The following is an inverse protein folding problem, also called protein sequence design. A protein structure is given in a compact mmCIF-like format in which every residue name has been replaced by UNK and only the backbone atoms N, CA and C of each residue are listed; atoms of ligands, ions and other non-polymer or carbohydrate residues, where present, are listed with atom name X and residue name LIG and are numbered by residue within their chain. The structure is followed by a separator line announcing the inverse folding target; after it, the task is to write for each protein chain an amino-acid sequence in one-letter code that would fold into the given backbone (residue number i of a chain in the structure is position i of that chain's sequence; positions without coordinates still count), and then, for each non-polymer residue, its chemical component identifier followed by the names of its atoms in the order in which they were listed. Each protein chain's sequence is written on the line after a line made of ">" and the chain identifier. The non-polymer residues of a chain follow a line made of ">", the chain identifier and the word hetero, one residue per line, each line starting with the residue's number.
data_IF_352637347890
#
_entry.id   IF_352637347890
#
_cell.length_a   1.000
_cell.length_b   1.000
_cell.length_c   1.000
_cell.angle_alpha   90.00
_cell.angle_beta   90.00
_cell.angle_gamma   90.00
#
_symmetry.space_group_name_H-M   'P 1'
#
loop_
_entity.id
_entity.type
_entity.pdbx_description
1 polymer ?
#
# COMPACT_ATOMS: atom_id res chain seq x y z
N UNK A 1 -36.87 -18.40 -0.67
CA UNK A 1 -37.14 -19.09 1.19
C UNK A 1 -35.75 -19.56 1.35
N UNK A 2 -34.75 -19.11 2.16
CA UNK A 2 -33.99 -19.69 2.72
C UNK A 2 -34.03 -19.35 4.19
N UNK A 3 -33.82 -20.82 4.77
CA UNK A 3 -33.70 -21.08 6.61
C UNK A 3 -33.10 -20.09 7.33
N UNK A 4 -33.35 -18.88 7.08
CA UNK A 4 -32.40 -18.03 8.38
C UNK A 4 -32.18 -18.60 9.83
N UNK A 5 -31.47 -19.37 10.19
CA UNK A 5 -31.73 -19.50 12.08
C UNK A 5 -32.14 -18.63 12.89
N UNK A 6 -33.16 -19.19 13.64
CA UNK A 6 -33.92 -18.25 14.39
C UNK A 6 -33.39 -17.53 15.39
N UNK A 7 -32.80 -16.25 14.77
CA UNK A 7 -32.25 -15.02 16.23
C UNK A 7 -33.27 -15.31 17.40
N UNK A 8 -32.61 -15.89 18.41
CA UNK A 8 -33.10 -15.93 19.92
C UNK A 8 -33.16 -14.21 19.95
N UNK A 9 -34.43 -13.13 19.65
CA UNK A 9 -34.68 -12.04 19.78
C UNK A 9 -34.49 -11.54 21.17
N UNK A 10 -33.83 -12.64 22.30
CA UNK A 10 -33.70 -11.86 23.95
C UNK A 10 -32.17 -12.18 24.37
N UNK A 11 -31.16 -12.75 23.07
CA UNK A 11 -30.03 -13.01 23.36
C UNK A 11 -29.11 -11.44 23.41
N UNK A 12 -28.84 -11.04 24.23
CA UNK A 12 -28.16 -9.90 23.97
C UNK A 12 -26.34 -9.97 23.95
N UNK A 13 -25.89 -11.43 23.84
CA UNK A 13 -24.41 -11.39 24.13
C UNK A 13 -24.33 -12.81 23.03
N UNK A 14 -23.19 -12.76 22.34
CA UNK A 14 -22.54 -13.90 21.83
C UNK A 14 -20.67 -14.52 22.55
N UNK A 15 -20.99 -15.99 21.99
CA UNK A 15 -19.29 -16.81 22.34
C UNK A 15 -18.72 -16.49 21.24
N UNK A 16 -17.27 -16.36 21.03
CA UNK A 16 -16.66 -16.26 19.87
C UNK A 16 -16.40 -17.98 18.83
N UNK A 17 -16.88 -19.11 19.61
CA UNK A 17 -17.44 -20.48 19.49
C UNK A 17 -18.96 -20.06 18.50
N UNK A 18 -19.43 -19.38 19.15
CA UNK A 18 -21.10 -19.06 18.23
C UNK A 18 -20.32 -18.51 16.84
N UNK A 19 -19.86 -17.25 16.84
CA UNK A 19 -19.43 -16.03 16.18
C UNK A 19 -18.73 -16.93 14.88
N UNK A 20 -17.51 -17.71 15.26
CA UNK A 20 -16.34 -18.02 14.17
C UNK A 20 -17.64 -19.29 13.34
N UNK A 21 -18.57 -19.55 13.76
CA UNK A 21 -19.45 -20.96 13.14
C UNK A 21 -19.84 -19.81 11.64
N UNK A 22 -20.55 -18.67 11.94
CA UNK A 22 -20.81 -18.02 10.91
C UNK A 22 -19.82 -17.22 10.17
N UNK A 23 -19.27 -18.34 9.00
CA UNK A 23 -17.98 -17.81 8.38
C UNK A 23 -18.65 -18.46 6.82
N UNK A 24 -19.75 -18.54 6.59
CA UNK A 24 -20.26 -19.61 4.70
C UNK A 24 -20.77 -18.31 4.05
N UNK A 25 -21.11 -18.14 2.79
CA UNK A 25 -21.67 -17.44 2.04
C UNK A 25 -22.80 -16.66 2.54
N UNK A 26 -23.74 -17.89 2.95
CA UNK A 26 -25.44 -17.74 3.21
C UNK A 26 -25.45 -17.00 4.75
N UNK A 27 -24.43 -17.31 5.40
CA UNK A 27 -23.83 -17.33 6.98
C UNK A 27 -22.76 -16.71 7.12
N UNK A 28 -22.97 -14.89 7.71
CA UNK A 28 -21.94 -14.12 8.10
C UNK A 28 -21.96 -13.39 8.83
N UNK A 29 -21.19 -13.62 10.14
CA UNK A 29 -21.55 -12.77 11.42
C UNK A 29 -19.77 -12.13 11.11
N UNK A 30 -19.37 -10.63 11.90
CA UNK A 30 -18.25 -10.40 11.70
C UNK A 30 -18.59 -9.57 13.06
N UNK A 31 -17.49 -9.14 14.01
CA UNK A 31 -16.79 -8.28 15.14
C UNK A 31 -16.78 -7.13 14.71
N UNK A 32 -17.25 -5.66 15.43
CA UNK A 32 -16.73 -4.45 15.04
C UNK A 32 -16.87 -4.13 16.81
N UNK A 33 -15.60 -3.68 17.10
CA UNK A 33 -15.10 -2.84 18.37
C UNK A 33 -16.21 -3.88 19.35
N UNK A 34 -16.19 -4.71 19.36
CA UNK A 34 -17.36 -5.58 20.55
C UNK A 34 -18.44 -6.05 20.43
N UNK A 35 -19.14 -5.37 19.26
CA UNK A 35 -20.53 -5.64 18.59
C UNK A 35 -20.42 -7.04 17.78
N UNK A 36 -21.21 -7.84 17.99
CA UNK A 36 -21.76 -8.61 16.80
C UNK A 36 -22.73 -8.23 15.42
N UNK A 37 -22.22 -8.46 13.86
CA UNK A 37 -23.15 -7.74 13.00
C UNK A 37 -23.43 -8.96 12.15
N UNK A 38 -24.90 -9.38 11.46
CA UNK A 38 -25.28 -9.68 10.62
C UNK A 38 -24.76 -9.24 9.55
N UNK A 39 -23.73 -9.58 8.74
CA UNK A 39 -23.56 -8.96 7.35
C UNK A 39 -23.83 -10.13 6.41
N UNK A 40 -24.81 -11.11 6.09
CA UNK A 40 -25.14 -12.10 5.45
C UNK A 40 -25.81 -11.35 3.95
N UNK A 41 -26.48 -10.63 4.09
CA UNK A 41 -27.23 -9.91 2.98
C UNK A 41 -26.56 -8.75 2.98
N UNK A 42 -26.03 -7.93 3.61
CA UNK A 42 -25.35 -6.59 3.61
C UNK A 42 -24.22 -7.03 2.76
N UNK A 43 -23.47 -7.61 2.99
CA UNK A 43 -21.72 -8.25 2.21
C UNK A 43 -22.75 -8.35 0.27
N UNK A 44 -23.44 -8.40 -0.10
CA UNK A 44 -23.84 -8.35 -1.68
C UNK A 44 -23.81 -6.74 -2.21
N UNK A 45 -24.05 -5.89 -1.00
CA UNK A 45 -23.91 -4.01 -1.25
C UNK A 45 -23.10 -3.86 -0.70
N UNK A 46 -22.01 -3.97 -0.44
CA UNK A 46 -21.23 -3.70 0.49
C UNK A 46 -20.06 -2.97 -0.77
N UNK A 47 -19.99 -1.53 -0.84
CA UNK A 47 -19.30 -0.54 -1.71
C UNK A 47 -17.70 -1.30 -2.26
N UNK A 48 -16.96 -1.91 -0.92
CA UNK A 48 -15.95 -2.64 -1.17
C UNK A 48 -15.92 -4.08 -1.72
N UNK A 49 -17.17 -4.55 -2.10
CA UNK A 49 -17.23 -5.91 -2.71
C UNK A 49 -17.68 -6.59 -1.48
N UNK A 50 -17.92 -8.32 -2.65
CA UNK A 50 -18.78 -8.90 -1.20
C UNK A 50 -17.92 -9.72 -0.89
N UNK A 51 -16.07 -10.25 -1.47
CA UNK A 51 -15.19 -11.01 -1.47
C UNK A 51 -14.71 -10.03 0.10
N UNK A 52 -14.43 -8.91 -0.15
CA UNK A 52 -13.29 -7.93 0.49
C UNK A 52 -14.07 -8.28 1.76
N UNK A 53 -15.34 -7.93 2.49
CA UNK A 53 -15.90 -7.86 4.10
C UNK A 53 -16.13 -9.36 4.18
N UNK A 54 -16.69 -10.65 2.95
CA UNK A 54 -16.83 -11.30 3.48
C UNK A 54 -15.33 -12.24 3.87
N UNK A 55 -14.44 -12.43 3.49
CA UNK A 55 -12.61 -12.82 3.83
C UNK A 55 -13.10 -12.24 6.00
N UNK A 56 -13.58 -11.43 6.30
CA UNK A 56 -13.77 -11.28 7.60
C UNK A 56 -14.91 -11.57 8.57
N UNK A 57 -15.15 -12.93 7.87
CA UNK A 57 -16.79 -13.55 8.41
C UNK A 57 -16.14 -15.05 9.20
N UNK A 58 -16.77 -14.43 10.22
CA UNK A 58 -16.66 -15.13 11.83
C UNK A 58 -15.26 -14.55 12.70
N UNK A 59 -15.13 -13.18 12.13
CA UNK A 59 -13.42 -12.84 12.89
C UNK A 59 -13.96 -11.76 13.32
N UNK A 60 -12.86 -11.23 14.34
CA UNK A 60 -12.61 -9.19 14.21
C UNK A 60 -12.31 -9.17 13.58
N UNK A 61 -13.33 -8.11 12.80
CA UNK A 61 -12.95 -7.09 11.96
C UNK A 61 -12.58 -5.91 11.82
N UNK A 62 -12.42 -5.22 13.53
CA UNK A 62 -12.47 -3.80 13.95
C UNK A 62 -11.17 -3.37 13.55
N UNK A 63 -9.76 -3.74 13.52
CA UNK A 63 -8.71 -2.90 12.47
C UNK A 63 -8.38 -2.54 11.36
N UNK A 64 -9.65 -4.11 10.29
CA UNK A 64 -9.63 -3.98 8.55
C UNK A 64 -11.02 -2.93 8.92
N UNK A 65 -11.60 -3.07 9.50
CA UNK A 65 -13.03 -1.82 9.50
C UNK A 65 -12.19 -0.37 9.16
N UNK A 66 -11.75 -0.29 10.35
CA UNK A 66 -10.73 1.39 10.98
C UNK A 66 -9.60 1.69 9.81
N UNK A 67 -9.28 0.77 9.12
CA UNK A 67 -8.44 0.98 8.24
C UNK A 67 -9.18 1.43 6.76
N UNK A 68 -10.24 1.25 6.69
CA UNK A 68 -10.74 0.97 5.26
C UNK A 68 -12.05 2.35 5.27
N UNK A 69 -12.91 2.58 6.36
CA UNK A 69 -13.72 3.55 7.02
C UNK A 69 -13.17 4.69 7.26
N UNK A 70 -12.23 5.77 6.65
CA UNK A 70 -12.32 6.80 7.37
C UNK A 70 -13.66 8.07 7.66
N UNK A 71 -14.84 7.85 7.20
CA UNK A 71 -15.99 8.69 7.77
C UNK A 71 -16.92 7.54 8.53
N UNK A 72 -16.62 7.42 9.76
CA UNK A 72 -16.66 6.45 10.62
C UNK A 72 -18.61 6.81 10.63
N UNK A 73 -19.00 8.17 10.93
CA UNK A 73 -20.69 8.92 11.03
C UNK A 73 -21.13 8.13 10.05
N UNK A 74 -20.79 8.19 9.06
CA UNK A 74 -21.43 7.90 7.56
C UNK A 74 -21.67 6.47 7.60
N UNK A 75 -20.73 5.60 8.07
CA UNK A 75 -20.89 3.73 8.15
C UNK A 75 -21.65 3.79 9.53
N UNK A 76 -21.55 4.37 10.27
CA UNK A 76 -22.44 4.08 11.28
C UNK A 76 -23.60 3.81 11.46
N UNK A 77 -24.58 4.57 10.16
CA UNK A 77 -25.91 4.70 9.44
C UNK A 77 -26.11 3.35 9.24
N UNK A 78 -25.09 2.30 8.23
CA UNK A 78 -25.16 0.96 7.61
C UNK A 78 -25.17 0.10 9.29
N UNK A 79 -24.51 0.45 9.99
CA UNK A 79 -23.98 -0.73 10.71
C UNK A 79 -25.29 -1.02 12.10
N UNK A 80 -25.67 0.21 12.14
CA UNK A 80 -27.20 -0.09 13.21
C UNK A 80 -28.43 -1.26 12.75
N UNK A 81 -28.51 -1.24 11.49
CA UNK A 81 -29.63 -1.98 11.73
C UNK A 81 -29.45 -3.44 11.29
N UNK A 82 -27.60 -3.63 11.41
CA UNK A 82 -27.34 -4.95 11.35
C UNK A 82 -26.52 -5.69 12.63
N UNK A 83 -26.41 -4.85 13.40
CA UNK A 83 -26.33 -5.00 14.95
C UNK A 83 -27.06 -5.95 15.63
N UNK A 84 -26.54 -7.55 16.04
CA UNK A 84 -27.11 -8.25 17.20
C UNK A 84 -27.03 -8.24 18.06
N UNK A 85 -25.78 -7.89 18.65
CA UNK A 85 -25.39 -7.65 20.15
C UNK A 85 -24.14 -7.01 20.87
N UNK A 86 -23.34 -7.92 22.02
CA UNK A 86 -22.26 -8.01 22.24
C UNK A 86 -21.38 -9.15 22.20
N UNK A 87 -20.46 -9.24 21.79
CA UNK A 87 -19.40 -10.04 22.16
C UNK A 87 -19.19 -10.57 23.60
N UNK A 88 -18.97 -11.65 24.07
CA UNK A 88 -18.79 -11.90 25.42
C UNK A 88 -16.63 -11.38 25.93
N UNK A 89 -16.54 -10.78 26.53
CA UNK A 89 -14.93 -10.87 26.84
C UNK A 89 -14.02 -11.64 27.47
N UNK A 90 -13.57 -11.91 27.13
CA UNK A 90 -12.21 -12.68 27.25
C UNK A 90 -11.63 -11.73 28.15
N UNK A 91 -10.29 -12.10 29.44
CA UNK A 91 -10.03 -11.57 30.27
C UNK A 91 -8.69 -11.49 29.83
N UNK A 92 -8.48 -12.23 28.75
CA UNK A 92 -6.67 -12.56 28.55
C UNK A 92 -6.23 -11.29 27.40
N UNK A 93 -5.41 -10.43 28.38
CA UNK A 93 -4.49 -9.42 27.13
C UNK A 93 -4.16 -9.74 25.82
N UNK A 94 -4.86 -9.41 24.71
CA UNK A 94 -4.77 -10.16 23.34
C UNK A 94 -3.40 -8.96 22.95
N UNK A 95 -2.76 -9.86 21.93
CA UNK A 95 -1.77 -8.97 20.88
C UNK A 95 -2.88 -7.50 20.13
N UNK A 96 -3.54 -7.92 19.67
CA UNK A 96 -5.06 -7.12 19.02
C UNK A 96 -5.20 -5.79 20.06
N UNK A 97 -5.21 -6.46 20.92
CA UNK A 97 -5.82 -5.19 22.21
C UNK A 97 -4.55 -3.99 22.59
N UNK A 98 -3.24 -4.61 22.41
CA UNK A 98 -2.07 -3.76 22.53
C UNK A 98 -1.58 -2.86 21.34
N UNK A 99 -1.71 -3.85 20.30
CA UNK A 99 -2.28 -2.95 18.62
C UNK A 99 -3.08 -1.96 19.17
N UNK A 100 -4.58 -1.91 19.17
CA UNK A 100 -5.15 -0.95 19.48
C UNK A 100 -4.76 0.36 20.54
N UNK A 101 -4.23 -0.23 21.70
CA UNK A 101 -3.26 0.74 22.33
C UNK A 101 -2.49 1.81 21.82
N UNK A 102 -1.52 1.14 20.82
CA UNK A 102 -0.32 1.47 20.02
C UNK A 102 -0.89 2.00 19.14
N UNK A 103 -2.19 2.02 18.67
CA UNK A 103 -2.92 2.77 17.44
C UNK A 103 -3.47 4.29 18.36
N UNK A 104 -3.88 4.18 19.41
CA UNK A 104 -4.21 5.06 20.15
C UNK A 104 -3.18 5.96 20.89
N UNK A 105 -1.86 5.94 21.37
CA UNK A 105 -0.67 5.92 21.34
C UNK A 105 -0.48 7.48 20.06
N UNK A 106 -0.19 6.92 18.69
CA UNK A 106 -0.29 7.15 17.26
C UNK A 106 -1.12 8.67 17.40
N UNK A 107 -2.25 8.21 17.67
CA UNK A 107 -3.34 9.39 17.24
C UNK A 107 -3.09 10.64 18.48
N UNK A 108 -2.58 9.86 19.82
CA UNK A 108 -2.18 11.13 20.56
C UNK A 108 -1.14 11.53 20.30
N UNK A 109 -0.26 10.97 19.84
CA UNK A 109 1.45 12.11 19.01
C UNK A 109 0.95 12.04 17.87
N UNK A 110 -0.37 12.73 17.31
CA UNK A 110 -0.60 13.29 16.15
C UNK A 110 0.26 12.70 14.84
N UNK A 111 0.10 11.80 15.16
CA UNK A 111 0.98 10.72 13.70
C UNK A 111 0.16 10.71 12.20
N UNK A 112 -1.28 10.48 12.65
CA UNK A 112 -2.39 10.81 11.33
C UNK A 112 -2.38 12.20 10.75
N UNK A 113 -1.76 13.21 11.55
CA UNK A 113 -1.48 14.42 10.80
C UNK A 113 -0.96 14.97 9.95
N UNK A 114 -1.16 15.05 9.19
CA UNK A 114 0.24 15.87 7.76
C UNK A 114 0.79 17.44 7.92
N UNK A 115 2.16 17.09 7.88
CA UNK A 115 3.24 18.42 7.85
C UNK A 115 2.72 19.10 6.79
N UNK A 116 2.43 20.07 6.77
CA UNK A 116 2.41 20.95 5.12
C UNK A 116 3.92 21.06 5.04
N UNK A 117 5.18 21.38 6.39
CA UNK A 117 6.07 21.89 6.18
C UNK A 117 7.32 20.31 5.11
N UNK A 118 6.93 19.96 6.19
CA UNK A 118 7.35 18.43 5.07
C UNK A 118 7.12 18.22 3.66
N UNK A 119 5.99 18.40 3.43
CA UNK A 119 5.51 18.28 1.37
C UNK A 119 6.29 19.92 1.11
N UNK A 120 5.98 21.15 1.92
CA UNK A 120 6.85 22.47 1.34
C UNK A 120 8.54 22.45 0.83
N UNK A 121 8.98 21.65 2.36
CA UNK A 121 10.86 21.44 1.93
C UNK A 121 10.62 20.67 0.71
N UNK A 122 10.09 19.24 0.40
CA UNK A 122 10.55 18.47 -0.18
C UNK A 122 9.80 18.99 -1.73
N UNK A 123 8.67 20.07 -1.74
CA UNK A 123 8.97 20.64 -3.34
C UNK A 123 9.82 21.79 -3.65
N UNK A 124 10.52 22.03 -2.71
CA UNK A 124 11.93 23.15 -2.45
C UNK A 124 12.66 22.62 -3.33
N UNK A 125 12.70 21.32 -3.00
CA UNK A 125 14.05 20.20 -3.14
C UNK A 125 13.89 19.64 -4.75
N UNK A 126 12.46 19.62 -5.07
CA UNK A 126 12.59 19.13 -6.33
C UNK A 126 12.70 20.81 -7.38
N UNK A 127 12.23 21.58 -6.89
CA UNK A 127 12.30 22.55 -7.77
C UNK A 127 14.04 23.56 -7.49
N UNK A 128 14.75 23.20 -6.73
CA UNK A 128 16.22 23.24 -6.66
C UNK A 128 16.74 22.37 -7.59
N UNK A 129 16.71 20.96 -7.73
CA UNK A 129 17.76 20.00 -8.56
C UNK A 129 17.06 20.08 -9.90
N UNK A 130 15.58 20.40 -10.52
CA UNK A 130 15.34 21.33 -11.86
C UNK A 130 16.03 22.53 -12.23
N UNK A 131 15.90 23.32 -11.25
CA UNK A 131 17.19 24.46 -11.79
C UNK A 131 18.69 24.20 -11.80
N UNK A 132 19.17 23.45 -10.87
CA UNK A 132 20.47 22.68 -11.24
C UNK A 132 20.63 21.79 -12.50
N UNK A 133 19.83 21.04 -13.00
CA UNK A 133 19.35 20.46 -14.17
C UNK A 133 19.43 21.49 -15.40
N UNK A 134 18.90 22.29 -15.22
CA UNK A 134 18.71 23.45 -16.50
C UNK A 134 20.31 24.39 -16.35
N UNK A 135 20.40 25.06 -15.54
CA UNK A 135 21.85 25.42 -15.28
C UNK A 135 22.84 24.65 -15.62
N UNK A 136 23.11 23.17 -15.46
CA UNK A 136 24.33 22.37 -16.24
C UNK A 136 24.37 22.64 -17.21
N UNK A 137 23.18 22.36 -17.95
CA UNK A 137 23.33 22.81 -19.57
C UNK A 137 23.66 24.35 -19.87
N UNK A 138 23.23 25.17 -19.42
CA UNK A 138 23.22 26.96 -19.11
C UNK A 138 24.80 27.13 -19.50
N UNK A 139 25.38 26.50 -18.01
CA UNK A 139 27.19 27.23 -17.88
C UNK A 139 27.91 25.90 -18.93
N UNK A 140 28.14 24.89 -18.48
CA UNK A 140 28.34 24.02 -19.18
C UNK A 140 28.36 23.22 -20.54
N UNK A 141 27.14 23.42 -21.42
CA UNK A 141 27.12 23.54 -22.50
C UNK A 141 26.35 22.14 -22.62
N UNK A 142 26.51 21.66 -24.08
CA UNK A 142 25.50 20.53 -24.16
C UNK A 142 26.52 19.25 -24.79
N UNK A 143 27.73 19.34 -24.02
CA UNK A 143 28.46 18.22 -24.12
C UNK A 143 28.02 17.09 -23.29
N UNK A 144 28.20 15.92 -23.77
CA UNK A 144 27.83 14.69 -23.60
C UNK A 144 27.67 14.64 -21.82
N UNK A 145 29.09 14.74 -21.17
CA UNK A 145 29.19 15.31 -19.63
C UNK A 145 28.06 15.71 -18.94
N UNK A 146 27.69 17.17 -19.37
CA UNK A 146 26.48 17.67 -19.06
C UNK A 146 25.03 17.77 -19.03
N UNK A 147 24.92 17.44 -20.13
CA UNK A 147 24.25 16.27 -20.64
C UNK A 147 23.40 15.42 -20.04
N UNK A 148 23.97 14.13 -20.01
CA UNK A 148 23.80 12.91 -18.99
C UNK A 148 23.71 13.78 -17.74
N UNK A 149 24.57 14.06 -17.45
CA UNK A 149 24.42 15.30 -15.58
C UNK A 149 22.90 15.39 -15.38
N UNK A 150 22.51 16.58 -16.55
CA UNK A 150 21.62 16.79 -16.32
C UNK A 150 20.25 16.20 -16.60
N UNK A 151 20.36 15.12 -17.39
CA UNK A 151 19.85 14.25 -17.48
C UNK A 151 19.05 13.23 -16.40
N UNK A 152 19.79 12.81 -15.21
CA UNK A 152 19.97 12.32 -14.32
C UNK A 152 19.42 13.28 -13.48
N UNK A 153 19.58 14.65 -12.88
CA UNK A 153 19.40 15.15 -12.05
C UNK A 153 17.77 15.82 -12.43
N UNK A 154 17.42 15.75 -13.63
CA UNK A 154 16.04 16.11 -14.28
C UNK A 154 15.32 14.55 -14.15
N UNK A 155 15.71 13.13 -14.27
CA UNK A 155 15.13 12.03 -13.75
C UNK A 155 15.10 12.41 -12.35
N UNK A 156 15.83 12.62 -11.65
CA UNK A 156 15.80 12.88 -9.75
C UNK A 156 14.40 13.53 -9.30
N UNK A 157 14.35 14.86 -10.22
CA UNK A 157 13.12 15.99 -10.38
C UNK A 157 11.93 15.02 -10.38
N UNK A 158 11.67 14.33 -11.64
CA UNK A 158 10.72 13.68 -11.50
C UNK A 158 10.40 12.93 -10.28
N UNK A 159 10.84 11.94 -9.94
CA UNK A 159 11.43 11.04 -9.22
C UNK A 159 10.38 11.21 -8.01
N UNK A 160 10.48 12.25 -7.67
CA UNK A 160 10.38 13.06 -6.16
C UNK A 160 8.99 13.48 -6.27
N UNK A 161 8.12 13.59 -7.18
CA UNK A 161 6.61 14.14 -7.54
C UNK A 161 5.91 12.91 -7.11
N UNK A 162 5.28 12.63 -6.22
CA UNK A 162 4.59 11.29 -5.57
C UNK A 162 3.73 10.15 -5.96
N UNK A 163 4.85 9.32 -6.08
CA UNK A 163 4.14 7.75 -6.73
C UNK A 163 2.46 7.61 -7.07
N UNK A 164 2.29 8.06 -5.72
CA UNK A 164 0.69 8.07 -5.64
C UNK A 164 -0.05 9.19 -6.56
N UNK A 165 0.29 10.17 -6.51
CA UNK A 165 -0.27 11.22 -7.92
C UNK A 165 -0.22 10.78 -9.17
N UNK A 166 0.74 9.84 -9.66
CA UNK A 166 1.30 8.97 -10.70
C UNK A 166 0.48 7.51 -11.37
N UNK A 167 0.03 6.99 -10.04
CA UNK A 167 -0.47 5.86 -10.26
C UNK A 167 -2.04 6.13 -10.41
N UNK A 168 -2.36 7.18 -9.71
CA UNK A 168 -4.12 8.09 -10.22
C UNK A 168 -3.66 8.68 -12.14
N UNK A 169 -2.58 9.10 -12.61
CA UNK A 169 -2.39 9.67 -13.79
C UNK A 169 -2.37 8.20 -14.82
N UNK A 170 -1.71 7.46 -14.45
CA UNK A 170 -1.52 6.35 -15.37
C UNK A 170 -2.42 5.06 -15.57
N UNK A 171 -3.80 4.82 -14.16
CA UNK A 171 -4.28 3.69 -14.18
C UNK A 171 -5.34 4.07 -14.26
N UNK A 172 -5.65 5.23 -15.39
CA UNK A 172 -7.35 5.70 -15.56
C UNK A 172 -7.71 4.72 -16.84
N UNK A 173 -8.06 3.49 -17.18
CA UNK A 173 -8.01 2.78 -17.99
C UNK A 173 -9.61 2.63 -17.38
N UNK A 174 -10.51 3.41 -17.91
CA UNK A 174 -11.78 3.70 -18.12
C UNK A 174 -12.49 4.94 -17.76
N UNK A 175 -12.19 5.92 -16.88
CA UNK A 175 -12.06 7.20 -16.23
C UNK A 175 -11.95 8.02 -17.15
N UNK A 176 -12.46 9.63 -17.18
CA UNK A 176 -12.15 10.61 -17.69
C UNK A 176 -11.05 11.27 -17.53
N UNK A 177 -10.18 11.44 -17.66
CA UNK A 177 -8.94 12.46 -16.28
C UNK A 177 -9.74 13.83 -16.14
N UNK A 178 -9.67 13.94 -14.70
CA UNK A 178 -9.52 15.15 -14.35
C UNK A 178 -9.08 16.25 -14.89
N UNK A 179 -10.41 17.36 -14.84
CA UNK A 179 -9.04 18.62 -15.44
C UNK A 179 -8.23 18.99 -14.95
N UNK A 180 -7.93 19.19 -13.72
CA UNK A 180 -7.02 19.82 -13.02
C UNK A 180 -5.24 18.77 -13.04
N UNK A 181 -5.47 17.50 -13.12
CA UNK A 181 -4.73 16.77 -14.01
C UNK A 181 -3.90 16.50 -15.40
N UNK A 182 -4.79 17.19 -15.85
CA UNK A 182 -4.57 17.35 -17.49
C UNK A 182 -3.87 18.53 -17.52
N UNK A 183 -4.52 20.08 -16.52
CA UNK A 183 -3.57 21.52 -16.40
C UNK A 183 -2.75 21.05 -16.26
N UNK A 184 -2.07 20.22 -15.13
CA UNK A 184 -1.02 20.16 -14.43
C UNK A 184 0.23 19.09 -15.53
N UNK A 185 -0.77 18.23 -16.23
CA UNK A 185 0.13 17.90 -17.60
C UNK A 185 0.57 19.22 -18.24
N UNK A 186 -0.63 19.46 -18.79
CA UNK A 186 0.04 20.33 -19.75
C UNK A 186 1.40 21.15 -19.28
N UNK A 187 0.93 21.50 -18.54
CA UNK A 187 1.80 22.76 -17.77
C UNK A 187 2.94 22.53 -17.87
N UNK A 188 3.32 21.19 -17.06
CA UNK A 188 4.76 20.33 -17.19
C UNK A 188 5.09 20.26 -18.76
N UNK A 189 4.46 19.93 -19.65
CA UNK A 189 4.91 19.28 -20.82
C UNK A 189 5.63 21.04 -21.27
N UNK A 190 4.57 21.88 -21.30
CA UNK A 190 4.82 23.24 -22.02
C UNK A 190 5.86 24.18 -21.13
N UNK A 191 6.10 23.98 -20.18
CA UNK A 191 7.00 24.53 -19.03
C UNK A 191 8.04 23.71 -20.06
N UNK A 192 8.27 22.40 -19.79
CA UNK A 192 9.88 21.65 -19.90
C UNK A 192 10.37 21.99 -21.75
N UNK A 193 9.12 22.11 -22.56
CA UNK A 193 9.69 22.32 -24.15
C UNK A 193 10.12 23.91 -24.19
N UNK A 194 9.37 25.05 -23.54
CA UNK A 194 9.99 26.13 -23.62
C UNK A 194 11.25 26.20 -22.66
N UNK A 195 11.68 25.69 -21.53
CA UNK A 195 12.87 25.40 -21.45
C UNK A 195 13.75 25.19 -22.25
N UNK A 196 13.62 23.82 -22.18
CA UNK A 196 15.05 23.25 -22.72
C UNK A 196 15.17 23.38 -24.37
N UNK A 197 13.52 23.27 -25.34
CA UNK A 197 13.85 23.59 -26.77
C UNK A 197 14.72 24.94 -27.18
N UNK A 198 14.89 25.78 -26.34
CA UNK A 198 16.04 27.38 -26.49
C UNK A 198 17.76 26.66 -26.75
N UNK A 199 17.38 25.60 -25.52
CA UNK A 199 19.02 25.42 -25.32
C UNK A 199 19.62 24.25 -26.16
N UNK A 200 18.56 23.71 -26.45
CA UNK A 200 18.91 21.91 -27.01
C UNK A 200 18.19 21.67 -28.63
N UNK A 201 17.50 22.61 -28.63
CA UNK A 201 16.67 22.26 -30.11
C UNK A 201 15.58 21.19 -30.05
N UNK A 202 14.79 21.62 -30.76
CA UNK A 202 13.77 20.27 -31.03
C UNK A 202 13.65 18.72 -31.17
N UNK A 203 14.85 18.16 -31.44
CA UNK A 203 15.48 16.91 -31.83
C UNK A 203 15.97 16.32 -30.44
N UNK A 204 16.75 17.62 -30.12
CA UNK A 204 17.87 17.26 -28.58
C UNK A 204 16.87 17.30 -27.48
N UNK A 205 15.87 17.97 -27.35
CA UNK A 205 15.44 18.10 -26.43
C UNK A 205 14.07 16.67 -26.23
N UNK A 206 13.28 16.71 -27.41
CA UNK A 206 12.57 14.77 -27.23
C UNK A 206 13.82 13.83 -27.13
N UNK A 207 15.09 14.09 -27.41
CA UNK A 207 15.88 13.14 -26.84
C UNK A 207 16.25 13.11 -25.31
N UNK A 208 16.29 14.39 -25.30
CA UNK A 208 16.47 14.75 -23.67
C UNK A 208 15.35 14.21 -22.67
N UNK A 209 13.74 14.46 -23.76
CA UNK A 209 12.95 14.01 -23.26
C UNK A 209 12.80 12.27 -22.42
N UNK A 210 12.47 11.63 -23.97
CA UNK A 210 12.88 10.19 -23.71
C UNK A 210 13.77 9.90 -22.65
N UNK A 211 14.79 10.24 -23.00
CA UNK A 211 16.03 9.95 -21.87
C UNK A 211 15.98 9.83 -20.05
N UNK A 212 15.39 10.70 -19.49
CA UNK A 212 15.10 11.14 -18.09
C UNK A 212 13.98 10.64 -18.26
N UNK A 213 12.64 10.54 -18.87
CA UNK A 213 11.74 9.19 -18.72
C UNK A 213 11.98 7.74 -18.42
N UNK A 214 12.81 7.18 -18.91
CA UNK A 214 13.65 6.21 -19.37
C UNK A 214 14.23 5.95 -17.91
N UNK A 215 15.06 6.91 -17.22
CA UNK A 215 16.12 6.76 -15.92
C UNK A 215 14.34 6.89 -14.99
N UNK A 216 13.58 7.89 -14.97
CA UNK A 216 12.48 7.96 -14.29
C UNK A 216 11.43 6.54 -14.11
N UNK A 217 11.56 5.88 -15.32
CA UNK A 217 10.49 4.91 -15.50
C UNK A 217 11.84 3.60 -14.81
N UNK A 218 12.70 3.46 -14.79
CA UNK A 218 13.65 2.22 -14.56
C UNK A 218 13.60 2.64 -12.52
N UNK A 219 13.57 3.72 -12.16
CA UNK A 219 13.15 3.77 -10.82
C UNK A 219 12.44 3.26 -9.85
N UNK A 220 11.22 4.38 -10.89
CA UNK A 220 9.76 3.98 -10.14
C UNK A 220 9.75 2.29 -9.81
N UNK A 221 10.14 1.59 -11.60
CA UNK A 221 9.75 0.47 -11.24
C UNK A 221 10.47 -0.40 -10.25
N UNK A 222 11.98 0.07 -9.38
CA UNK A 222 12.54 -0.31 -8.54
C UNK A 222 11.85 -0.23 -7.04
N UNK A 223 11.65 0.99 -7.16
CA UNK A 223 10.60 1.35 -5.60
C UNK A 223 9.63 1.24 -5.59
N UNK A 224 8.48 0.72 -6.58
CA UNK A 224 7.52 -0.10 -6.93
C UNK A 224 7.15 -1.40 -6.46
N UNK A 225 8.80 -1.80 -7.06
CA UNK A 225 8.86 -3.79 -6.74
C UNK A 225 9.55 -3.82 -5.29
N UNK A 226 10.15 -2.72 -5.08
CA UNK A 226 10.62 -2.76 -3.47
C UNK A 226 9.33 -2.88 -2.57
N UNK A 227 7.88 -2.00 -2.51
CA UNK A 227 7.05 -2.60 -1.85
C UNK A 227 6.08 -3.69 -2.00
N UNK A 228 6.51 -4.68 -3.27
CA UNK A 228 6.02 -5.88 -3.22
C UNK A 228 7.14 -7.00 -2.78
N UNK A 229 7.72 -6.75 -1.99
CA UNK A 229 8.54 -8.13 -1.47
C UNK A 229 8.19 -9.36 -1.52
N UNK A 230 8.71 -10.37 -2.22
CA UNK A 230 7.90 -11.34 -1.88
C UNK A 230 8.02 -12.20 -0.42
N UNK A 231 7.31 -12.32 0.45
CA UNK A 231 6.84 -13.30 1.55
C UNK A 231 6.24 -14.59 1.19
N UNK A 232 7.28 -15.37 1.92
CA UNK A 232 6.48 -17.07 1.87
C UNK A 232 4.97 -16.96 2.34
N UNK A 233 3.68 -17.21 1.54
CA UNK A 233 2.66 -16.87 1.85
C UNK A 233 2.35 -18.40 0.93
N UNK A 234 1.59 -19.27 1.56
CA UNK A 234 1.14 -20.90 0.78
C UNK A 234 -0.22 -20.23 0.95
N UNK A 235 -1.01 -19.99 2.24
CA UNK A 235 -2.21 -20.44 2.41
C UNK A 235 -2.93 -19.05 3.11
N UNK A 236 -3.80 -18.94 2.64
CA UNK A 236 -4.41 -17.75 3.52
C UNK A 236 -5.35 -18.52 4.94
N UNK A 237 -4.74 -18.09 6.02
CA UNK A 237 -5.28 -18.98 7.34
C UNK A 237 -5.93 -18.02 8.05
N UNK A 238 -6.31 -16.74 7.73
CA UNK A 238 -7.21 -16.11 8.00
C UNK A 238 -7.38 -15.55 9.43
N UNK A 239 -5.37 -15.09 9.34
CA UNK A 239 -4.92 -14.09 10.40
C UNK A 239 -5.89 -12.66 10.73
N UNK A 240 -5.54 -12.80 11.86
CA UNK A 240 -5.91 -11.17 12.41
C UNK A 240 -4.96 -9.71 12.02
N UNK A 241 -5.66 -8.98 11.62
CA UNK A 241 -5.46 -7.99 10.97
C UNK A 241 -3.96 -7.85 11.29
N UNK A 242 -3.47 -7.39 12.16
CA UNK A 242 -2.38 -7.01 12.58
C UNK A 242 -1.42 -8.61 12.18
N UNK A 243 -1.21 -9.68 12.85
CA UNK A 243 -0.28 -10.85 11.71
C UNK A 243 -0.31 -11.41 10.23
N UNK A 244 -1.43 -10.83 10.19
CA UNK A 244 -1.59 -10.95 8.61
C UNK A 244 -0.92 -9.78 7.76
N UNK A 245 -0.52 -8.40 8.33
CA UNK A 245 0.33 -7.74 7.21
C UNK A 245 1.97 -7.87 8.19
N UNK A 246 2.40 -8.53 9.41
CA UNK A 246 3.61 -8.26 9.83
C UNK A 246 4.23 -10.13 9.16
N UNK A 247 3.07 -10.86 8.47
CA UNK A 247 3.80 -12.12 8.02
C UNK A 247 3.74 -11.65 6.38
N UNK A 248 2.76 -10.78 5.64
CA UNK A 248 2.65 -10.43 4.38
C UNK A 248 3.68 -9.55 3.41
N UNK A 249 4.23 -9.14 4.72
CA UNK A 249 5.29 -7.96 4.10
C UNK A 249 6.07 -7.88 5.39
N UNK A 250 7.15 -7.28 4.56
CA UNK A 250 8.56 -6.65 5.50
C UNK A 250 8.77 -5.47 4.85
N UNK A 251 9.88 -4.72 5.73
CA UNK A 251 10.33 -3.18 5.93
C UNK A 251 11.43 -3.22 4.88
N UNK A 252 12.13 -2.29 4.04
CA UNK A 252 13.73 -2.11 3.97
C UNK A 252 14.53 -1.20 4.96
N UNK A 253 15.20 -1.39 5.46
CA UNK A 253 16.55 -1.32 6.25
C UNK A 253 16.18 0.48 6.21
N UNK A 254 16.28 1.26 7.28
CA UNK A 254 16.06 2.67 7.42
C UNK A 254 17.68 3.42 7.13
N UNK A 255 17.62 4.25 6.56
CA UNK A 255 18.47 4.80 6.19
C UNK A 255 18.38 6.46 5.28
N UNK A 256 19.36 6.86 5.46
CA UNK A 256 19.01 8.62 4.80
C UNK A 256 19.12 8.19 3.29
N UNK A 257 19.70 7.39 2.65
CA UNK A 257 19.43 7.38 1.43
C UNK A 257 17.93 6.28 1.23
N UNK A 258 18.13 5.43 1.96
CA UNK A 258 16.69 4.28 1.29
C UNK A 258 15.42 5.53 1.96
N UNK A 259 15.09 6.01 2.74
CA UNK A 259 14.15 6.83 3.56
C UNK A 259 13.85 8.13 1.94
N UNK A 260 15.26 8.39 1.12
CA UNK A 260 15.04 9.28 0.14
C UNK A 260 15.01 8.43 -1.08
N UNK A 261 15.59 7.79 -1.53
CA UNK A 261 15.42 6.42 -2.58
C UNK A 261 13.72 6.23 -2.46
N UNK A 262 13.38 5.67 -1.56
CA UNK A 262 11.90 4.78 -1.36
C UNK A 262 10.96 5.84 -1.43
N UNK A 263 11.45 7.18 -1.15
CA UNK A 263 10.34 8.18 -0.77
C UNK A 263 9.08 7.72 0.07
N UNK A 264 10.37 7.34 1.26
CA UNK A 264 10.08 6.76 2.74
C UNK A 264 9.21 5.38 2.30
N UNK A 265 8.51 4.97 1.12
CA UNK A 265 7.91 3.40 0.74
C UNK A 265 9.21 1.96 1.29
N UNK A 266 9.95 2.08 2.16
CA UNK A 266 10.69 1.24 3.09
C UNK A 266 10.00 1.07 4.09
N UNK A 267 9.25 1.65 4.80
CA UNK A 267 8.22 1.15 6.14
C UNK A 267 6.75 0.39 5.53
N UNK A 268 7.33 -0.32 4.61
CA UNK A 268 5.64 -1.28 4.58
C UNK A 268 4.66 -2.16 5.76
N UNK A 269 5.29 -2.45 6.31
CA UNK A 269 4.48 -2.93 7.60
C UNK A 269 3.56 -1.71 8.19
N UNK A 270 4.26 -0.71 8.69
CA UNK A 270 3.91 0.31 9.10
C UNK A 270 2.47 0.95 8.34
N UNK A 271 2.84 0.98 6.95
CA UNK A 271 1.91 1.46 6.10
C UNK A 271 0.58 1.01 5.92
N UNK A 272 1.03 -0.52 6.03
CA UNK A 272 0.35 -1.38 5.85
C UNK A 272 -0.72 -1.48 7.16
N UNK A 273 -0.42 -1.55 8.27
CA UNK A 273 -0.78 -1.56 9.92
C UNK A 273 -1.97 -0.24 9.43
N UNK A 274 -1.52 1.32 9.48
CA UNK A 274 -1.87 2.45 9.51
C UNK A 274 -1.92 2.98 8.00
N UNK A 275 -2.73 2.52 7.38
CA UNK A 275 -2.90 3.36 5.59
C UNK A 275 -3.08 5.07 5.73
N UNK A 276 -3.97 5.61 7.07
CA UNK A 276 -4.16 6.79 6.93
C UNK A 276 -3.09 7.50 6.99
N UNK A 277 -1.95 7.05 7.70
CA UNK A 277 -0.95 7.55 8.24
C UNK A 277 -0.14 8.44 7.08
N UNK A 278 0.22 9.56 7.04
CA UNK A 278 1.20 9.76 6.00
C UNK A 278 2.50 10.04 6.45
N UNK A 279 3.52 9.00 5.23
CA UNK A 279 4.66 8.66 5.29
C UNK A 279 5.63 9.23 6.04
N UNK A 280 5.72 10.76 5.93
CA UNK A 280 6.81 11.34 6.98
C UNK A 280 6.29 10.62 8.09
N UNK A 281 5.77 10.12 8.78
CA UNK A 281 5.36 9.45 10.42
C UNK A 281 5.79 8.22 10.12
N UNK A 282 5.72 7.37 9.48
CA UNK A 282 5.88 5.83 9.51
C UNK A 282 7.29 5.30 10.50
N UNK A 283 8.04 6.30 10.05
CA UNK A 283 9.76 5.94 10.42
C UNK A 283 9.35 5.99 12.27
N UNK A 284 8.27 7.08 12.29
CA UNK A 284 8.18 7.53 14.40
C UNK A 284 7.37 6.37 15.19
N UNK A 285 6.72 5.93 13.89
CA UNK A 285 5.72 4.36 14.70
C UNK A 285 6.41 3.36 14.42
N UNK A 286 7.20 3.08 13.65
CA UNK A 286 8.36 1.44 13.35
C UNK A 286 8.78 1.33 14.91
N UNK A 287 9.64 1.89 15.65
CA UNK A 287 9.96 1.70 16.78
C UNK A 287 9.33 1.46 17.96
N UNK A 288 7.85 2.08 17.82
CA UNK A 288 6.24 1.13 18.47
C UNK A 288 5.89 -0.33 17.99
N UNK A 289 5.88 -0.12 16.79
CA UNK A 289 5.46 -1.22 16.19
C UNK A 289 6.48 -2.80 16.61
N UNK A 290 7.98 -2.71 16.40
CA UNK A 290 9.08 -3.11 17.05
C UNK A 290 8.99 -3.95 17.93
N UNK A 291 8.53 -2.95 19.13
CA UNK A 291 8.55 -3.18 20.27
C UNK A 291 7.52 -4.34 20.84
N UNK A 292 6.31 -3.70 20.23
CA UNK A 292 5.34 -4.64 20.58
C UNK A 292 4.75 -5.77 20.38
N UNK A 293 6.14 -6.64 18.61
CA UNK A 293 6.39 -7.40 17.85
C UNK A 293 7.29 -8.07 19.14
N UNK A 294 8.06 -7.82 19.41
CA UNK A 294 9.21 -8.47 20.57
C UNK A 294 8.69 -8.66 21.68
N UNK A 295 7.12 -7.82 21.94
CA UNK A 295 6.65 -8.44 23.18
C UNK A 295 6.16 -9.46 23.35
N UNK A 296 5.50 -9.84 22.13
CA UNK A 296 4.43 -10.90 21.46
C UNK A 296 5.55 -12.41 20.84
N UNK A 297 6.85 -11.79 20.81
CA UNK A 297 7.50 -12.85 20.28
C UNK A 297 7.37 -13.02 18.72
N UNK A 298 6.65 -12.15 18.01
CA UNK A 298 6.08 -11.97 16.45
C UNK A 298 7.90 -11.98 16.07
N UNK A 299 8.06 -12.23 14.99
CA UNK A 299 9.33 -12.02 13.95
C UNK A 299 8.59 -10.75 12.87
N UNK A 300 9.43 -9.16 13.72
CA UNK A 300 9.36 -8.11 12.58
C UNK A 300 10.82 -8.11 11.56
N UNK A 301 9.76 -8.69 10.33
CA UNK A 301 11.17 -8.39 8.99
C UNK A 301 11.46 -7.62 8.33
N UNK A 302 12.62 -6.97 8.32
CA UNK A 302 13.75 -5.91 8.10
C UNK A 302 14.36 -6.66 7.03
N UNK A 303 14.60 -6.07 5.85
CA UNK A 303 15.64 -6.60 4.96
C UNK A 303 16.83 -5.62 4.28
N UNK A 304 18.14 -5.91 3.74
CA UNK A 304 18.55 -4.52 3.14
C UNK A 304 18.09 -4.13 1.84
N UNK A 305 18.17 -3.16 1.06
CA UNK A 305 17.51 -2.69 -0.38
C UNK A 305 17.88 -3.66 -1.53
N UNK A 306 19.86 -4.17 -1.27
CA UNK A 306 20.32 -5.03 -2.36
C UNK A 306 19.27 -6.44 -1.84
N UNK A 307 18.91 -7.07 -0.54
CA UNK A 307 18.55 -8.10 -0.42
C UNK A 307 16.89 -8.18 -1.07
N UNK A 308 16.41 -7.38 -0.59
CA UNK A 308 14.82 -7.14 -1.39
C UNK A 308 14.63 -7.22 -2.96
N UNK A 309 16.31 -6.71 -3.82
CA UNK A 309 16.07 -6.80 -5.02
C UNK A 309 16.65 -7.91 -5.14
N UNK A 310 16.77 -8.72 -5.05
CA UNK A 310 17.18 -9.86 -5.04
C UNK A 310 16.46 -10.76 -5.02
N UNK A 311 15.74 -10.59 -3.95
CA UNK A 311 14.26 -11.72 -3.58
C UNK A 311 13.36 -11.52 -4.51
N UNK A 312 13.11 -9.85 -5.29
CA UNK A 312 11.96 -9.82 -6.28
C UNK A 312 12.47 -10.71 -6.96
N UNK A 313 14.06 -10.39 -8.20
CA UNK A 313 13.99 -11.02 -9.26
C UNK A 313 14.35 -12.73 -9.10
N UNK A 314 14.71 -13.05 -7.51
CA UNK A 314 14.33 -14.52 -7.38
C UNK A 314 13.03 -15.05 -7.59
N UNK A 315 12.44 -14.53 -7.08
CA UNK A 315 10.68 -15.02 -7.30
C UNK A 315 9.90 -14.72 -8.80
N UNK A 316 10.35 -13.81 -9.25
CA UNK A 316 10.22 -13.59 -11.24
C UNK A 316 10.74 -14.65 -11.66
N UNK A 317 12.10 -15.15 -11.37
CA UNK A 317 12.55 -16.23 -12.02
C UNK A 317 11.98 -17.45 -11.88
N UNK A 318 11.27 -18.08 -10.48
CA UNK A 318 10.71 -18.66 -10.17
C UNK A 318 9.31 -18.61 -10.59
N UNK A 319 8.50 -17.83 -10.36
CA UNK A 319 7.39 -17.64 -11.26
C UNK A 319 7.51 -18.35 -12.87
N UNK A 320 8.67 -17.62 -13.39
CA UNK A 320 8.77 -18.02 -14.95
C UNK A 320 9.07 -19.06 -15.31
N UNK A 321 9.60 -20.43 -14.46
CA UNK A 321 9.91 -21.77 -14.49
C UNK A 321 8.72 -22.11 -13.91
N UNK A 322 7.94 -21.73 -13.13
CA UNK A 322 6.18 -22.60 -13.24
C UNK A 322 5.62 -22.23 -14.31
N UNK A 323 5.87 -21.00 -14.60
CA UNK A 323 4.55 -20.80 -15.75
C UNK A 323 5.09 -21.51 -17.04
N UNK A 324 6.63 -21.58 -17.30
CA UNK A 324 7.09 -22.49 -18.83
C UNK A 324 6.77 -24.35 -18.18
N UNK A 325 6.27 -24.68 -16.88
CA UNK A 325 6.18 -25.98 -16.82
C UNK A 325 4.76 -26.41 -17.13
N UNK A 326 3.80 -25.33 -16.65
CA UNK A 326 2.69 -25.26 -16.90
C UNK A 326 1.90 -25.20 -18.44
N UNK A 327 3.07 -24.74 -19.43
CA UNK A 327 2.64 -24.21 -20.63
C UNK A 327 3.56 -25.42 -21.50
N UNK A 328 4.66 -26.10 -20.96
CA UNK A 328 4.81 -26.93 -21.54
C UNK A 328 3.39 -28.11 -21.92
N UNK A 329 3.55 -28.44 -23.05
CA UNK A 329 2.53 -30.07 -23.17
C UNK A 329 2.53 -31.10 -23.11
N UNK A 330 2.95 -31.44 -21.48
CA UNK A 330 2.70 -32.74 -20.86
C UNK A 330 2.49 -34.10 -21.86
N UNK A 331 3.47 -34.33 -22.60
CA UNK A 331 2.95 -35.56 -23.40
C UNK A 331 2.86 -37.19 -22.87
N UNK A 332 1.66 -37.11 -21.90
CA UNK A 332 1.46 -38.39 -21.55
C UNK A 332 1.55 -39.47 -22.69
N UNK A 333 2.75 -40.07 -22.49
CA UNK A 333 2.78 -41.37 -22.60
C UNK A 333 2.18 -42.35 -22.00
N UNK A 334 1.20 -42.39 -22.78
CA UNK A 334 0.31 -43.95 -22.55
C UNK A 334 1.25 -45.18 -22.77
N UNK A 335 1.58 -46.17 -21.80
CA UNK A 335 2.36 -47.08 -21.40
C UNK A 335 1.25 -47.39 -21.20
N UNK A 336 0.52 -48.03 -21.77
CA UNK A 336 -0.43 -49.30 -21.92
C UNK A 336 -0.13 -50.37 -22.64
N UNK A 337 1.00 -51.23 -22.62
CA UNK A 337 0.99 -52.28 -22.96
C UNK A 337 1.25 -53.85 -22.18
#
# INVERSE_FOLDING_TARGET
>A
MGKGGKLDEEKTTYTWDEISRHDKKDDRWLVIQGDVYNITDWSKRHPGGSRVIGHYAGQDATDAFRAFHNDIDHVKKYLKPLKLGGVEQNQERSIEEDFRNLRSTAEQMGLFKTSYVFFAVYLIHIIVIEVLSYLTLFYFGTGWVPLLTSILLYGIVQMGKDPDVRLDTFMVVGDVMPVEDLAVMLFFNLKFLLIFVPLLGWGWTLFYYEAFRVVDSMWFTWVTQSNHIPMNIEHDDKKPWLKLHLFATCDVEKSFFNDWFTGHLNFQIEHHLFPTMPRHNLYKIQPLVKSLCNKHGIPFEVKSLQRSFADILKSLKHSGKFGALLTTPTIYHSDTK
#
